data_IF_436684078692
#
_entry.id   IF_436684078692
#
_cell.length_a   1.000
_cell.length_b   1.000
_cell.length_c   1.000
_cell.angle_alpha   90.00
_cell.angle_beta   90.00
_cell.angle_gamma   90.00
#
_symmetry.space_group_name_H-M   'P 1'
#
loop_
_entity.id
_entity.type
_entity.pdbx_description
1 polymer ?
#
# COMPACT_ATOMS: atom_id res chain seq x y z
N UNK A 1 -9.61 8.53 22.08
CA UNK A 1 -8.81 8.31 21.12
C UNK A 1 -7.33 7.84 21.84
N UNK A 2 -7.58 6.89 22.45
CA UNK A 2 -6.55 5.95 23.39
C UNK A 2 -5.26 5.12 22.82
N UNK A 3 -5.25 4.88 21.48
CA UNK A 3 -4.26 4.28 20.59
C UNK A 3 -3.27 5.13 19.95
N UNK A 4 -3.62 6.45 19.74
CA UNK A 4 -2.95 7.01 18.67
C UNK A 4 -1.23 7.40 19.65
N UNK A 5 -0.21 6.80 18.33
CA UNK A 5 1.31 7.34 19.15
C UNK A 5 1.58 7.63 17.90
N UNK A 6 3.13 7.78 17.94
CA UNK A 6 3.75 8.60 17.15
C UNK A 6 4.05 7.98 16.06
N UNK A 7 4.05 6.73 16.02
CA UNK A 7 4.17 5.91 15.00
C UNK A 7 2.95 5.31 14.21
N UNK A 8 1.74 6.08 14.59
CA UNK A 8 0.65 6.17 13.87
C UNK A 8 0.65 7.24 12.13
N UNK A 9 1.61 8.40 12.23
CA UNK A 9 1.73 9.16 11.61
C UNK A 9 2.33 8.44 10.78
N UNK A 10 3.30 7.44 10.88
CA UNK A 10 4.19 7.08 9.65
C UNK A 10 3.37 5.74 9.07
N UNK A 11 2.23 5.23 9.92
CA UNK A 11 1.24 4.60 8.76
C UNK A 11 -0.12 5.09 8.06
N UNK A 12 0.18 6.27 8.45
CA UNK A 12 -0.99 7.19 7.83
C UNK A 12 -0.02 7.80 6.61
N UNK A 13 1.29 8.17 6.26
CA UNK A 13 2.29 8.23 5.88
C UNK A 13 2.19 7.14 4.34
N UNK A 14 2.91 6.43 4.85
CA UNK A 14 2.55 5.02 3.99
C UNK A 14 1.33 4.87 3.43
N UNK A 15 0.37 4.55 4.16
CA UNK A 15 -1.06 4.73 3.27
C UNK A 15 -1.34 5.61 2.39
N UNK A 16 -1.13 6.73 2.69
CA UNK A 16 -1.02 7.87 1.40
C UNK A 16 -0.45 8.05 0.52
N UNK A 17 0.62 7.35 0.06
CA UNK A 17 1.60 6.78 -1.02
C UNK A 17 0.92 5.53 -1.62
N UNK A 18 0.48 4.81 -0.97
CA UNK A 18 0.02 3.65 -1.37
C UNK A 18 -1.49 3.71 -2.03
N UNK A 19 -2.21 4.75 -1.90
CA UNK A 19 -3.43 4.96 -2.31
C UNK A 19 -2.97 6.14 -3.74
N UNK A 20 -2.03 7.04 -3.65
CA UNK A 20 -1.50 7.45 -4.73
C UNK A 20 -0.78 6.85 -5.56
N UNK A 21 -0.84 5.28 -5.65
CA UNK A 21 0.05 4.31 -6.36
C UNK A 21 1.65 3.98 -6.25
N UNK A 22 1.94 4.35 -5.52
CA UNK A 22 3.23 4.18 -4.89
C UNK A 22 3.46 2.58 -4.79
N UNK A 23 4.37 2.17 -5.74
CA UNK A 23 5.25 0.83 -5.34
C UNK A 23 5.86 0.68 -3.64
N UNK A 24 5.84 -0.64 -3.56
CA UNK A 24 6.30 -1.21 -2.11
C UNK A 24 8.24 -0.52 -2.25
N UNK A 25 9.06 -0.74 -3.17
CA UNK A 25 9.91 -0.26 -3.40
C UNK A 25 10.11 1.24 -2.49
N UNK A 26 9.29 2.53 -3.44
CA UNK A 26 9.14 3.69 -3.06
C UNK A 26 8.55 3.87 -2.09
N UNK A 27 7.53 3.56 -1.36
CA UNK A 27 7.25 3.28 0.19
C UNK A 27 8.23 3.06 0.84
N UNK A 28 8.92 2.13 0.36
CA UNK A 28 10.08 1.64 1.18
C UNK A 28 10.96 2.79 1.69
N UNK A 29 11.95 3.20 0.26
CA UNK A 29 12.69 4.17 0.16
C UNK A 29 12.30 5.42 0.98
N UNK A 30 11.24 5.85 1.09
CA UNK A 30 10.46 7.31 1.41
C UNK A 30 10.54 7.02 2.89
N UNK A 31 9.94 5.90 3.63
CA UNK A 31 10.24 5.57 4.86
C UNK A 31 10.96 5.02 5.30
N UNK A 32 11.82 5.02 4.58
CA UNK A 32 13.33 4.56 5.33
C UNK A 32 13.32 2.92 5.75
N UNK A 33 12.29 2.36 5.08
CA UNK A 33 12.36 1.15 5.85
C UNK A 33 13.47 -0.26 5.37
N UNK A 34 14.13 -0.77 6.40
CA UNK A 34 14.78 -1.60 6.38
C UNK A 34 14.84 -2.60 5.21
N UNK A 35 13.67 -3.12 4.09
CA UNK A 35 13.31 -4.14 3.42
C UNK A 35 11.66 -3.65 3.01
N UNK A 36 11.65 -4.19 1.89
CA UNK A 36 10.03 -4.11 1.32
C UNK A 36 8.88 -4.65 1.71
N UNK A 37 9.24 -6.06 2.78
CA UNK A 37 7.86 -6.63 3.61
C UNK A 37 7.58 -5.40 4.23
N UNK A 38 7.99 -4.74 4.68
CA UNK A 38 7.38 -3.44 5.99
C UNK A 38 6.58 -2.75 4.81
N UNK A 39 6.99 -2.19 3.49
CA UNK A 39 6.12 -1.32 2.88
C UNK A 39 5.05 -2.30 1.72
N UNK A 40 5.10 -3.66 2.42
CA UNK A 40 3.93 -4.31 1.36
C UNK A 40 2.14 -4.61 2.46
N UNK A 41 2.55 -4.41 2.96
CA UNK A 41 1.86 -3.74 4.37
C UNK A 41 0.84 -3.08 3.57
N UNK A 42 1.11 -2.25 2.85
CA UNK A 42 -0.11 -1.18 2.41
C UNK A 42 -0.41 -1.37 0.87
N UNK A 43 0.03 -2.54 0.50
CA UNK A 43 -0.03 -2.59 -0.97
C UNK A 43 -1.48 -3.09 -1.10
N UNK A 44 -2.60 -3.18 -0.72
CA UNK A 44 -3.90 -3.79 -0.48
C UNK A 44 -5.15 -2.34 -0.97
N UNK A 45 -4.54 -0.67 -0.44
CA UNK A 45 -4.65 0.09 -0.32
C UNK A 45 -4.19 0.70 -2.03
N UNK A 46 -3.43 0.05 -2.64
CA UNK A 46 -3.26 0.77 -4.28
C UNK A 46 -4.42 0.23 -4.94
N UNK A 47 -4.76 1.87 -5.96
CA UNK A 47 -6.12 1.10 -6.86
C UNK A 47 -5.78 -0.03 -7.80
N UNK A 48 -4.77 -0.02 -8.20
CA UNK A 48 -4.36 -1.28 -9.15
C UNK A 48 -4.91 -2.33 -8.92
N UNK A 49 -4.36 -2.79 -7.97
CA UNK A 49 -4.34 -3.94 -6.84
C UNK A 49 -5.84 -4.28 -6.88
N UNK A 50 -6.91 -3.70 -6.67
CA UNK A 50 -8.10 -4.21 -6.29
C UNK A 50 -9.05 -4.11 -7.94
N UNK A 51 -8.92 -2.94 -8.83
CA UNK A 51 -9.21 -3.21 -10.35
C UNK A 51 -8.55 -4.47 -11.11
N UNK A 52 -7.15 -4.67 -11.09
CA UNK A 52 -7.06 -5.57 -11.73
C UNK A 52 -7.37 -6.92 -11.45
N UNK A 53 -7.59 -7.06 -10.54
CA UNK A 53 -8.20 -8.46 -9.51
C UNK A 53 -9.59 -8.98 -9.99
N UNK A 54 -10.51 -7.92 -10.44
CA UNK A 54 -11.81 -8.21 -10.49
C UNK A 54 -11.22 -8.32 -12.36
N UNK A 55 -11.13 -7.76 -12.87
CA UNK A 55 -10.54 -7.61 -14.60
C UNK A 55 -9.60 -9.23 -14.97
N UNK A 56 -9.62 -9.75 -14.06
CA UNK A 56 -8.87 -10.99 -14.37
C UNK A 56 -10.05 -12.15 -14.42
N UNK A 57 -11.10 -12.16 -13.27
CA UNK A 57 -12.58 -12.53 -14.07
C UNK A 57 -12.69 -12.43 -15.14
N UNK A 58 -13.18 -11.23 -15.34
CA UNK A 58 -13.65 -11.02 -17.00
C UNK A 58 -13.11 -11.76 -17.88
N UNK A 59 -11.71 -11.41 -18.03
CA UNK A 59 -11.03 -12.21 -18.66
C UNK A 59 -11.04 -13.91 -18.83
N UNK A 60 -11.17 -14.22 -18.07
CA UNK A 60 -11.14 -15.63 -17.72
C UNK A 60 -12.28 -16.37 -18.53
N UNK A 61 -13.39 -15.22 -18.41
CA UNK A 61 -14.95 -15.64 -19.09
C UNK A 61 -15.33 -15.66 -20.34
N UNK A 62 -14.10 -14.92 -21.06
CA UNK A 62 -14.44 -14.66 -22.59
C UNK A 62 -13.08 -15.80 -22.80
#
# INVERSE_FOLDING_TARGET
>A
MENYVWHSNRHTFCSWLAMAGATELQIMNAAGHLGPAMAARYSHLRPESVQNVVALIERARS
#
